data_IF_775290183144
#
_entry.id   IF_775290183144
#
_cell.length_a   1.000
_cell.length_b   1.000
_cell.length_c   1.000
_cell.angle_alpha   90.00
_cell.angle_beta   90.00
_cell.angle_gamma   90.00
#
_symmetry.space_group_name_H-M   'P 1'
#
loop_
_entity.id
_entity.type
_entity.pdbx_description
1 polymer ?
#
# COMPACT_ATOMS: atom_id res chain seq x y z
N UNK A 1 30.49 -50.58 -35.13
CA UNK A 1 29.71 -51.59 -34.11
C UNK A 1 30.47 -50.46 -33.05
N UNK A 2 29.69 -49.59 -32.47
CA UNK A 2 28.54 -50.50 -31.23
C UNK A 2 30.27 -50.61 -29.98
N UNK A 3 29.46 -49.80 -28.78
CA UNK A 3 28.60 -49.07 -28.05
C UNK A 3 29.54 -48.55 -26.92
N UNK A 4 29.20 -47.05 -26.31
CA UNK A 4 28.32 -47.19 -25.27
C UNK A 4 28.80 -47.54 -24.09
N UNK A 5 29.49 -47.24 -23.20
CA UNK A 5 28.98 -47.40 -21.85
C UNK A 5 29.24 -46.43 -20.66
N UNK A 6 28.45 -45.59 -20.15
CA UNK A 6 28.32 -44.89 -19.19
C UNK A 6 28.48 -45.40 -17.89
N UNK A 7 29.13 -44.72 -16.90
CA UNK A 7 28.66 -44.55 -15.57
C UNK A 7 30.09 -44.22 -14.57
N UNK A 8 29.62 -42.73 -13.91
CA UNK A 8 29.99 -42.65 -12.67
C UNK A 8 31.14 -42.10 -11.89
N UNK A 9 31.91 -41.18 -11.75
CA UNK A 9 31.92 -40.45 -10.37
C UNK A 9 32.46 -39.25 -11.01
N UNK A 10 31.69 -37.85 -10.52
CA UNK A 10 31.17 -37.10 -9.23
C UNK A 10 32.46 -36.35 -8.52
N UNK A 11 32.52 -35.39 -8.51
CA UNK A 11 33.37 -34.85 -7.67
C UNK A 11 34.42 -34.03 -8.45
N UNK A 12 34.98 -32.97 -8.71
CA UNK A 12 33.98 -31.45 -8.07
C UNK A 12 34.04 -30.31 -8.50
N UNK A 13 33.42 -29.06 -8.02
CA UNK A 13 33.71 -27.88 -8.80
C UNK A 13 32.76 -27.58 -9.76
N UNK A 14 31.33 -27.84 -9.90
CA UNK A 14 29.87 -27.01 -9.81
C UNK A 14 29.80 -25.73 -8.64
N UNK A 15 30.39 -24.60 -9.37
CA UNK A 15 29.55 -23.75 -7.98
C UNK A 15 28.72 -23.25 -7.67
N UNK A 16 27.90 -23.88 -6.35
CA UNK A 16 26.62 -23.55 -5.65
C UNK A 16 26.61 -22.38 -5.02
N UNK A 17 26.51 -21.44 -6.28
CA UNK A 17 25.96 -20.05 -5.76
C UNK A 17 24.85 -19.55 -6.49
N UNK A 18 24.71 -20.32 -7.93
CA UNK A 18 23.04 -20.24 -8.71
C UNK A 18 22.15 -20.91 -8.21
N UNK A 19 21.24 -21.25 -7.20
CA UNK A 19 20.47 -21.73 -6.83
C UNK A 19 19.62 -21.54 -6.09
N UNK A 20 19.31 -19.84 -6.01
CA UNK A 20 18.55 -19.67 -5.16
C UNK A 20 17.89 -18.23 -5.78
N UNK A 21 17.72 -17.74 -7.00
CA UNK A 21 17.43 -17.02 -7.68
C UNK A 21 16.01 -17.46 -8.51
N UNK A 22 15.27 -18.52 -7.68
CA UNK A 22 13.61 -18.70 -8.14
C UNK A 22 13.05 -17.15 -7.88
N UNK A 23 12.38 -16.71 -9.24
CA UNK A 23 11.90 -15.77 -9.10
C UNK A 23 10.37 -15.68 -8.52
N UNK A 24 10.52 -15.46 -7.15
CA UNK A 24 9.23 -15.26 -5.71
C UNK A 24 8.85 -14.63 -6.34
N UNK A 25 7.86 -14.41 -6.88
CA UNK A 25 6.71 -13.53 -6.86
C UNK A 25 6.35 -13.05 -5.42
N UNK A 26 6.84 -11.48 -5.65
CA UNK A 26 6.99 -11.37 -3.97
C UNK A 26 5.46 -11.40 -3.41
N UNK A 27 5.52 -12.09 -2.57
CA UNK A 27 4.47 -12.23 -1.71
C UNK A 27 3.61 -11.12 -1.44
N UNK A 28 2.15 -10.84 -1.44
CA UNK A 28 1.60 -9.67 -0.96
C UNK A 28 1.96 -9.40 0.61
N UNK A 29 2.34 -9.97 1.19
CA UNK A 29 3.18 -9.88 2.64
C UNK A 29 4.79 -8.54 2.58
N UNK A 30 5.07 -8.75 1.74
CA UNK A 30 6.35 -8.80 1.39
C UNK A 30 6.17 -7.53 0.36
N UNK A 31 5.40 -7.41 -0.83
CA UNK A 31 4.65 -6.00 -1.28
C UNK A 31 4.39 -5.25 -0.15
N UNK A 32 3.70 -5.43 0.35
CA UNK A 32 3.44 -4.99 1.72
C UNK A 32 4.40 -3.91 2.82
N UNK A 33 5.50 -4.86 3.39
CA UNK A 33 6.45 -4.26 4.06
C UNK A 33 7.24 -3.54 3.27
N UNK A 34 7.56 -3.92 1.60
CA UNK A 34 8.09 -2.95 1.12
C UNK A 34 7.76 -1.75 0.41
N UNK A 35 6.14 -1.78 0.51
CA UNK A 35 5.74 -0.09 0.54
C UNK A 35 5.38 -0.12 1.89
N UNK A 36 5.24 -0.38 3.35
CA UNK A 36 5.63 -0.28 4.47
C UNK A 36 6.79 0.71 4.59
N UNK A 37 8.00 -0.02 3.63
CA UNK A 37 9.45 0.76 3.79
C UNK A 37 9.94 2.25 3.37
N UNK A 38 8.57 2.52 2.47
CA UNK A 38 8.23 3.84 2.30
C UNK A 38 8.06 4.94 3.36
N UNK A 39 8.40 5.69 3.33
CA UNK A 39 8.66 6.83 4.24
C UNK A 39 7.40 7.39 4.30
N UNK A 40 7.06 7.42 5.48
CA UNK A 40 5.53 7.50 6.46
C UNK A 40 5.09 8.82 5.88
N UNK A 41 5.86 9.87 6.01
CA UNK A 41 5.45 10.96 5.22
C UNK A 41 4.90 11.36 4.03
N UNK A 42 5.82 10.44 2.83
CA UNK A 42 4.91 10.19 1.33
C UNK A 42 4.26 9.62 1.29
N UNK A 43 4.05 8.46 2.47
CA UNK A 43 2.45 7.40 2.34
C UNK A 43 1.55 8.47 2.49
N UNK A 44 1.65 9.35 3.53
CA UNK A 44 0.12 10.39 4.10
C UNK A 44 0.33 11.22 3.09
N UNK A 45 1.41 11.98 2.46
CA UNK A 45 0.97 12.79 1.38
C UNK A 45 0.22 12.19 -0.03
N UNK A 46 0.05 11.51 -0.47
CA UNK A 46 -0.11 10.20 -1.66
C UNK A 46 -1.29 10.36 -1.21
N UNK A 47 -1.73 9.39 0.32
CA UNK A 47 -3.53 9.19 0.77
C UNK A 47 -3.84 10.58 0.89
N UNK A 48 -3.65 12.08 1.06
CA UNK A 48 -4.02 13.42 1.73
C UNK A 48 -4.66 13.73 0.49
N UNK A 49 -3.71 13.54 -0.67
CA UNK A 49 -3.80 13.65 -2.38
C UNK A 49 -4.66 13.29 -2.66
N UNK A 50 -4.85 11.41 -3.03
CA UNK A 50 -5.97 10.88 -3.38
C UNK A 50 -7.23 11.13 -2.72
N UNK A 51 -7.57 11.24 -1.31
CA UNK A 51 -8.24 12.01 -0.30
C UNK A 51 -8.82 13.27 -1.04
N UNK A 52 -7.79 14.12 -1.21
CA UNK A 52 -8.56 15.88 -1.97
C UNK A 52 -9.54 15.61 -3.51
N UNK A 53 -8.40 14.64 -3.97
CA UNK A 53 -9.04 14.30 -5.34
C UNK A 53 -10.97 13.48 -5.16
N UNK A 54 -10.69 13.16 -4.51
CA UNK A 54 -11.96 11.91 -4.38
C UNK A 54 -13.43 13.28 -4.13
N UNK A 55 -12.90 13.95 -2.83
CA UNK A 55 -13.62 14.95 -1.85
C UNK A 55 -13.62 15.71 -3.29
N UNK A 56 -13.07 16.29 -3.82
CA UNK A 56 -12.97 17.41 -5.06
C UNK A 56 -14.45 16.98 -5.83
N UNK A 57 -14.16 16.22 -6.46
CA UNK A 57 -14.76 15.37 -7.61
C UNK A 57 -16.38 14.73 -7.02
N UNK A 58 -16.30 13.96 -6.18
CA UNK A 58 -17.96 14.09 -5.50
C UNK A 58 -18.37 14.99 -5.19
N UNK A 59 -17.94 16.45 -4.84
CA UNK A 59 -18.17 17.56 -4.55
C UNK A 59 -18.68 18.43 -6.05
N UNK A 60 -17.81 17.83 -7.17
CA UNK A 60 -18.38 18.71 -8.15
C UNK A 60 -20.07 17.76 -8.96
N UNK A 61 -19.63 16.33 -8.47
CA UNK A 61 -20.71 15.64 -9.31
C UNK A 61 -21.85 15.63 -8.37
N UNK A 62 -22.00 16.22 -7.06
CA UNK A 62 -23.22 16.25 -6.54
C UNK A 62 -23.57 17.43 -7.29
N UNK A 63 -22.78 18.77 -6.97
CA UNK A 63 -23.37 20.01 -7.32
C UNK A 63 -23.99 20.18 -8.71
N UNK A 64 -23.17 19.08 -9.46
CA UNK A 64 -23.95 19.21 -10.57
C UNK A 64 -25.36 18.54 -11.17
N UNK A 65 -25.25 17.64 -10.20
CA UNK A 65 -26.62 16.92 -10.08
C UNK A 65 -27.64 17.70 -9.63
N UNK A 66 -27.59 18.48 -8.62
CA UNK A 66 -28.18 19.26 -8.05
C UNK A 66 -28.91 20.63 -8.91
N UNK A 67 -27.78 20.94 -9.34
CA UNK A 67 -28.13 22.17 -10.19
C UNK A 67 -28.58 21.48 -12.05
N UNK A 68 -29.09 20.15 -11.70
CA UNK A 68 -29.10 19.51 -13.23
C UNK A 68 -31.31 19.29 -12.21
N UNK A 69 -31.12 19.43 -11.19
CA UNK A 69 -32.71 19.11 -10.46
C UNK A 69 -32.80 17.41 -10.40
N UNK A 70 -31.68 16.73 -10.61
CA UNK A 70 -31.79 15.38 -10.09
C UNK A 70 -31.53 14.85 -8.70
N UNK A 71 -32.36 15.37 -7.92
CA UNK A 71 -32.35 14.93 -6.29
C UNK A 71 -31.90 13.22 -6.21
N UNK A 72 -32.54 12.70 -6.83
CA UNK A 72 -32.28 11.24 -6.80
C UNK A 72 -30.57 10.61 -6.60
N UNK A 73 -30.01 11.33 -7.59
CA UNK A 73 -28.63 10.69 -8.57
C UNK A 73 -27.97 11.91 -7.03
N UNK A 74 -28.57 13.26 -6.49
CA UNK A 74 -27.37 13.68 -5.51
C UNK A 74 -27.36 12.93 -4.67
N UNK A 75 -28.39 12.52 -3.89
CA UNK A 75 -28.56 11.32 -2.88
C UNK A 75 -27.35 10.67 -2.96
N UNK A 76 -27.74 9.90 -3.99
CA UNK A 76 -26.63 8.47 -3.74
C UNK A 76 -25.20 8.89 -4.01
N UNK A 77 -24.89 10.58 -4.71
CA UNK A 77 -23.52 10.70 -4.44
C UNK A 77 -23.47 11.42 -3.34
N UNK A 78 -24.08 11.96 -2.58
CA UNK A 78 -24.00 12.38 -1.17
C UNK A 78 -23.43 11.10 -0.42
N UNK A 79 -24.28 10.11 -0.61
CA UNK A 79 -24.03 8.89 0.26
C UNK A 79 -22.66 8.18 0.05
N UNK A 80 -22.25 8.31 -0.90
CA UNK A 80 -21.03 7.98 -1.32
C UNK A 80 -19.95 8.97 -0.37
N UNK A 81 -20.19 10.31 -1.08
CA UNK A 81 -19.07 11.21 -0.43
C UNK A 81 -19.35 10.80 0.97
N UNK A 82 -20.02 10.82 2.27
CA UNK A 82 -20.24 10.58 3.23
C UNK A 82 -19.48 9.32 4.29
N UNK A 83 -19.08 8.49 2.95
CA UNK A 83 -18.44 7.17 3.18
C UNK A 83 -17.07 7.55 2.85
N UNK A 84 -16.75 8.77 1.63
CA UNK A 84 -15.48 8.80 1.55
C UNK A 84 -14.71 9.93 3.02
N UNK A 85 -16.12 10.68 3.69
CA UNK A 85 -15.06 11.57 4.97
C UNK A 85 -15.13 10.51 5.61
N UNK A 86 -15.81 9.58 6.44
CA UNK A 86 -15.47 8.64 7.21
C UNK A 86 -14.52 7.56 7.10
N UNK A 87 -14.33 7.06 5.91
CA UNK A 87 -12.81 6.58 5.49
C UNK A 87 -11.38 8.01 5.70
N UNK A 88 -11.74 8.89 5.38
CA UNK A 88 -10.59 10.23 5.59
C UNK A 88 -10.68 9.91 7.05
N UNK A 89 -11.42 10.21 7.88
CA UNK A 89 -11.54 10.25 9.14
C UNK A 89 -10.78 8.71 9.75
N UNK A 90 -11.02 7.80 9.53
CA UNK A 90 -10.73 6.18 10.00
C UNK A 90 -9.08 6.56 9.67
N UNK A 91 -8.43 7.23 8.49
CA UNK A 91 -7.02 6.79 8.19
C UNK A 91 -6.24 7.47 8.66
N UNK A 92 -7.20 9.31 8.68
CA UNK A 92 -6.21 10.15 9.75
C UNK A 92 -6.35 9.61 11.36
N UNK A 93 -7.52 9.09 11.72
CA UNK A 93 -7.26 8.58 13.11
C UNK A 93 -6.11 7.92 13.62
N UNK A 94 -5.14 6.80 11.97
CA UNK A 94 -4.42 5.96 13.02
C UNK A 94 -3.52 6.49 12.43
N UNK A 95 -3.03 7.74 11.28
CA UNK A 95 -2.13 8.28 11.16
C UNK A 95 -1.80 9.15 12.87
N UNK A 96 -3.03 9.79 13.23
CA UNK A 96 -2.59 10.28 14.75
C UNK A 96 -2.19 9.76 15.93
N UNK A 97 -2.68 8.51 15.68
CA UNK A 97 -2.40 6.94 17.16
C UNK A 97 -0.61 6.59 16.97
N UNK A 98 -0.62 6.53 15.78
CA UNK A 98 0.88 6.26 14.84
C UNK A 98 1.63 7.34 15.68
N UNK A 99 1.23 8.21 15.48
CA UNK A 99 2.23 9.44 16.08
C UNK A 99 2.71 9.92 17.14
N UNK A 100 1.29 9.85 17.97
CA UNK A 100 1.80 9.78 19.41
C UNK A 100 2.45 8.48 20.06
N UNK A 101 2.55 7.02 19.38
CA UNK A 101 3.45 6.73 19.72
C UNK A 101 5.39 6.23 19.54
N UNK A 102 5.09 7.33 18.15
CA UNK A 102 6.37 7.71 17.78
C UNK A 102 7.15 8.75 18.68
N UNK A 103 6.34 9.83 19.22
CA UNK A 103 6.63 11.24 19.58
C UNK A 103 7.02 10.42 21.66
N UNK A 104 6.18 9.15 22.06
CA UNK A 104 6.59 8.82 23.22
C UNK A 104 7.38 7.74 23.00
N UNK A 105 8.13 7.52 22.11
CA UNK A 105 9.22 6.04 21.67
C UNK A 105 10.77 7.05 21.87
N UNK A 106 10.47 8.27 21.30
CA UNK A 106 11.24 9.23 20.72
C UNK A 106 11.94 9.90 22.26
N UNK A 107 10.90 10.29 23.08
CA UNK A 107 10.80 10.64 23.98
C UNK A 107 11.64 10.08 25.38
N UNK A 108 11.55 8.56 25.36
CA UNK A 108 12.15 7.47 26.14
C UNK A 108 13.71 7.34 25.72
N UNK A 109 13.86 7.43 24.60
CA UNK A 109 15.44 7.31 23.89
C UNK A 109 16.63 8.61 24.38
N UNK A 110 15.62 9.47 24.61
CA UNK A 110 16.48 10.62 25.29
C UNK A 110 16.45 10.89 26.80
N UNK A 111 16.12 10.42 27.61
CA UNK A 111 16.19 9.77 29.05
C UNK A 111 17.12 9.03 29.90
N UNK A 112 17.35 8.35 28.40
CA UNK A 112 18.92 7.74 28.87
C UNK A 112 20.25 8.99 28.43
#
# INVERSE_FOLDING_TARGET
>A
MAQTVIATQQDAAVSEEDCCKQDRQPSVYELLDELISFDRSTLTKILAVCASTLLLVSSILIYQEVAAGRTDLAMIYGGFFLLVIGLVASVAFVLHETSQLEAVQTAEKKGE
#
